data_IF_193895501858
#
_entry.id   IF_193895501858
#
_cell.length_a   1.000
_cell.length_b   1.000
_cell.length_c   1.000
_cell.angle_alpha   90.00
_cell.angle_beta   90.00
_cell.angle_gamma   90.00
#
_symmetry.space_group_name_H-M   'P 1'
#
loop_
_entity.id
_entity.type
_entity.pdbx_description
1 polymer ?
#
# COMPACT_ATOMS: atom_id res chain seq x y z
N UNK A 1 -24.74 -43.79 -21.92
CA UNK A 1 -23.95 -42.45 -22.78
C UNK A 1 -23.83 -41.36 -22.58
N UNK A 2 -23.57 -40.13 -21.73
CA UNK A 2 -23.11 -38.67 -21.07
C UNK A 2 -22.96 -38.31 -22.24
N UNK A 3 -23.72 -37.55 -22.89
CA UNK A 3 -23.93 -36.15 -23.67
C UNK A 3 -23.03 -35.15 -23.38
N UNK A 4 -21.42 -34.99 -23.90
CA UNK A 4 -20.75 -33.92 -23.32
C UNK A 4 -21.65 -32.50 -24.08
N UNK A 5 -22.05 -31.85 -23.12
CA UNK A 5 -22.67 -30.93 -23.94
C UNK A 5 -21.71 -29.62 -24.32
N UNK A 6 -21.38 -29.53 -25.74
CA UNK A 6 -19.94 -28.29 -26.04
C UNK A 6 -20.36 -27.14 -25.47
N UNK A 7 -19.83 -26.55 -25.09
CA UNK A 7 -19.70 -25.00 -24.26
C UNK A 7 -20.00 -24.08 -25.88
N UNK A 8 -20.85 -23.34 -25.25
CA UNK A 8 -21.74 -22.24 -26.18
C UNK A 8 -20.79 -21.24 -26.63
N UNK A 9 -20.79 -20.93 -27.97
CA UNK A 9 -19.44 -20.07 -28.24
C UNK A 9 -19.67 -18.76 -27.58
N UNK A 10 -20.42 -17.98 -26.99
CA UNK A 10 -20.78 -17.06 -26.06
C UNK A 10 -19.73 -17.46 -24.56
N UNK A 11 -20.27 -18.40 -24.09
CA UNK A 11 -19.39 -18.55 -22.69
C UNK A 11 -18.18 -18.73 -22.90
N UNK A 12 -17.36 -19.20 -24.04
CA UNK A 12 -15.90 -19.42 -24.64
C UNK A 12 -15.62 -17.48 -24.11
N UNK A 13 -15.82 -17.07 -25.02
CA UNK A 13 -15.73 -15.46 -25.49
C UNK A 13 -15.77 -15.09 -24.11
N UNK A 14 -16.69 -15.31 -23.14
CA UNK A 14 -16.64 -14.82 -21.61
C UNK A 14 -16.02 -14.99 -20.75
N UNK A 15 -15.63 -16.46 -20.99
CA UNK A 15 -14.18 -16.85 -20.30
C UNK A 15 -13.13 -16.59 -20.72
N UNK A 16 -12.90 -16.06 -21.90
CA UNK A 16 -11.75 -15.40 -22.57
C UNK A 16 -11.43 -14.02 -22.04
N UNK A 17 -13.16 -13.30 -21.97
CA UNK A 17 -12.08 -11.81 -21.86
C UNK A 17 -11.59 -11.55 -20.15
N UNK A 18 -12.68 -12.81 -19.19
CA UNK A 18 -12.20 -12.74 -18.22
C UNK A 18 -11.09 -13.21 -17.73
N UNK A 19 -10.04 -14.36 -18.61
CA UNK A 19 -9.10 -14.10 -18.42
C UNK A 19 -8.01 -13.27 -19.18
N UNK A 20 -7.99 -12.77 -19.59
CA UNK A 20 -7.23 -11.29 -20.18
C UNK A 20 -7.28 -10.47 -19.19
N UNK A 21 -8.58 -9.94 -18.44
CA UNK A 21 -8.59 -9.01 -17.34
C UNK A 21 -8.00 -9.56 -16.17
N UNK A 22 -7.76 -10.89 -16.18
CA UNK A 22 -7.01 -11.31 -14.96
C UNK A 22 -5.30 -10.70 -15.48
N UNK A 23 -5.14 -11.43 -16.70
CA UNK A 23 -3.58 -11.42 -16.75
C UNK A 23 -3.50 -9.77 -16.96
N UNK A 24 -4.37 -8.54 -17.07
CA UNK A 24 -4.08 -7.43 -17.42
C UNK A 24 -3.78 -6.44 -15.83
N UNK A 25 -4.72 -6.98 -14.94
CA UNK A 25 -4.31 -7.10 -13.85
C UNK A 25 -3.54 -7.02 -12.89
N UNK A 26 -3.22 -8.33 -13.59
CA UNK A 26 -1.51 -8.97 -12.58
C UNK A 26 -0.65 -8.29 -12.97
N UNK A 27 -0.72 -7.60 -14.60
CA UNK A 27 0.17 -7.17 -15.18
C UNK A 27 0.71 -5.45 -14.61
N UNK A 28 -0.51 -4.95 -14.04
CA UNK A 28 -1.03 -3.11 -13.46
C UNK A 28 -0.54 -3.52 -12.05
N UNK A 29 -0.76 -4.66 -11.31
CA UNK A 29 0.00 -4.43 -10.14
C UNK A 29 1.85 -4.83 -10.06
N UNK A 30 2.10 -5.79 -10.88
CA UNK A 30 3.22 -6.10 -11.22
C UNK A 30 3.83 -4.15 -11.77
N UNK A 31 3.76 -3.92 -12.28
CA UNK A 31 3.75 -3.00 -12.78
C UNK A 31 4.09 -1.63 -12.13
N UNK A 32 2.63 -1.76 -10.91
CA UNK A 32 2.87 -0.86 -9.96
C UNK A 32 3.93 -0.89 -8.69
N UNK A 33 4.10 -2.13 -8.79
CA UNK A 33 5.56 -2.34 -7.97
C UNK A 33 6.49 -2.14 -8.21
N UNK A 34 7.11 -2.38 -9.83
CA UNK A 34 8.36 -2.46 -10.18
C UNK A 34 8.74 -1.44 -10.76
N UNK A 35 7.87 -0.35 -11.16
CA UNK A 35 8.15 0.75 -12.24
C UNK A 35 9.36 1.52 -11.84
N UNK A 36 9.46 1.73 -10.21
CA UNK A 36 10.61 2.41 -9.91
C UNK A 36 11.86 1.85 -10.42
N UNK A 37 12.10 0.51 -10.08
CA UNK A 37 13.17 -0.03 -10.54
C UNK A 37 13.74 -0.26 -12.05
N UNK A 38 12.45 -0.49 -12.85
CA UNK A 38 12.79 -0.06 -14.59
C UNK A 38 13.17 1.11 -14.57
N UNK A 39 12.58 2.26 -13.98
CA UNK A 39 13.03 3.77 -13.96
C UNK A 39 14.82 4.03 -14.09
N UNK A 40 14.79 3.44 -12.91
CA UNK A 40 16.19 3.51 -12.28
C UNK A 40 17.26 3.02 -13.67
N UNK A 41 17.03 1.88 -13.45
CA UNK A 41 17.82 1.16 -14.96
C UNK A 41 18.19 1.42 -15.92
N UNK A 42 16.50 2.24 -16.39
CA UNK A 42 16.76 3.08 -18.05
C UNK A 42 17.33 4.40 -17.47
N UNK A 43 17.28 5.37 -16.36
CA UNK A 43 18.19 6.35 -15.77
C UNK A 43 19.93 5.68 -15.87
N UNK A 44 20.01 4.78 -15.47
CA UNK A 44 21.57 4.25 -15.65
C UNK A 44 22.01 4.30 -16.89
N UNK A 45 21.22 3.37 -17.98
CA UNK A 45 22.30 3.29 -19.34
C UNK A 45 21.79 3.88 -20.25
N UNK A 46 20.12 4.73 -20.06
CA UNK A 46 20.05 4.99 -21.35
C UNK A 46 19.45 6.50 -21.51
N UNK A 47 19.11 7.29 -20.38
CA UNK A 47 18.71 8.48 -19.84
C UNK A 47 18.29 9.30 -19.13
N UNK A 48 18.87 10.68 -18.67
CA UNK A 48 18.26 10.51 -16.77
C UNK A 48 16.86 10.80 -17.06
N UNK A 49 16.29 9.92 -16.12
CA UNK A 49 15.06 9.88 -15.84
C UNK A 49 14.70 10.97 -15.34
N UNK A 50 13.38 12.14 -15.41
CA UNK A 50 13.35 12.90 -14.66
C UNK A 50 11.66 13.11 -13.75
N UNK A 51 11.80 13.73 -12.87
CA UNK A 51 9.98 13.50 -12.26
C UNK A 51 9.26 13.46 -13.20
N UNK A 52 9.31 14.04 -14.47
CA UNK A 52 8.22 14.13 -15.31
C UNK A 52 7.73 12.96 -16.10
N UNK A 53 8.98 11.89 -16.52
CA UNK A 53 9.26 10.48 -16.99
C UNK A 53 8.10 9.64 -15.79
N UNK A 54 8.47 9.78 -14.45
CA UNK A 54 8.43 8.96 -13.18
C UNK A 54 6.97 9.32 -13.13
N UNK A 55 5.99 10.91 -13.44
CA UNK A 55 4.36 10.75 -13.61
C UNK A 55 3.66 10.41 -14.53
N UNK A 56 4.86 10.70 -15.44
CA UNK A 56 4.08 9.79 -16.76
C UNK A 56 3.93 8.42 -16.66
N UNK A 57 4.78 8.03 -16.43
CA UNK A 57 4.78 6.19 -15.94
C UNK A 57 3.71 5.67 -14.75
N UNK A 58 3.30 7.00 -13.94
CA UNK A 58 2.29 6.44 -13.12
C UNK A 58 0.99 6.86 -13.24
N UNK A 59 0.97 8.17 -14.35
CA UNK A 59 -0.23 8.18 -14.75
C UNK A 59 -0.43 7.21 -15.93
N UNK A 60 0.39 6.60 -16.94
CA UNK A 60 0.01 5.23 -17.63
C UNK A 60 -0.61 3.79 -16.54
N UNK A 61 -0.01 3.81 -15.56
CA UNK A 61 -0.66 3.05 -14.59
C UNK A 61 -2.25 2.87 -14.51
N UNK A 62 -2.27 4.69 -14.36
CA UNK A 62 -3.56 4.85 -13.65
C UNK A 62 -4.63 4.98 -14.55
N UNK A 63 -4.62 5.00 -15.90
CA UNK A 63 -5.17 4.89 -17.30
C UNK A 63 -5.56 3.56 -17.57
N UNK A 64 -4.43 2.61 -17.28
CA UNK A 64 -4.73 1.37 -17.55
C UNK A 64 -5.63 0.59 -16.30
N UNK A 65 -5.53 1.33 -14.95
CA UNK A 65 -6.64 0.68 -13.84
C UNK A 65 -7.91 1.57 -14.40
N UNK A 66 -7.94 2.79 -14.68
CA UNK A 66 -9.51 3.51 -15.84
C UNK A 66 -9.95 2.65 -16.79
N UNK A 67 -9.13 1.98 -17.45
CA UNK A 67 -9.45 1.18 -18.64
C UNK A 67 -10.30 -0.20 -18.50
N UNK A 68 -9.72 -0.75 -17.30
CA UNK A 68 -10.31 -1.80 -16.78
C UNK A 68 -11.32 -1.39 -15.75
N UNK A 69 -11.35 -0.25 -15.17
CA UNK A 69 -12.82 0.10 -14.02
C UNK A 69 -14.04 0.63 -14.92
N UNK A 70 -13.54 1.65 -16.40
CA UNK A 70 -14.55 2.06 -17.07
C UNK A 70 -15.61 1.01 -17.80
N UNK A 71 -15.78 0.12 -17.87
CA UNK A 71 -16.87 -0.75 -17.92
C UNK A 71 -17.65 -1.73 -16.99
N UNK A 72 -17.37 -1.36 -15.85
CA UNK A 72 -17.97 -1.23 -14.47
C UNK A 72 -17.91 -0.23 -13.14
N UNK A 73 -18.04 1.01 -13.90
CA UNK A 73 -18.25 2.18 -13.24
C UNK A 73 -19.62 2.14 -12.34
N UNK A 74 -19.36 1.79 -10.37
CA UNK A 74 -20.48 1.82 -9.87
C UNK A 74 -20.45 3.44 -9.15
N UNK A 75 -21.97 4.00 -9.64
CA UNK A 75 -22.17 5.05 -9.52
C UNK A 75 -21.65 5.78 -7.69
N UNK A 76 -21.21 4.43 -6.93
CA UNK A 76 -20.20 4.74 -5.43
C UNK A 76 -19.03 5.33 -6.13
N UNK A 77 -18.40 4.79 -6.95
CA UNK A 77 -17.04 4.92 -7.26
C UNK A 77 -16.73 6.13 -7.54
N UNK A 78 -17.83 6.84 -8.60
CA UNK A 78 -18.00 8.13 -9.12
C UNK A 78 -18.60 9.11 -8.07
N UNK A 79 -19.39 8.61 -7.43
CA UNK A 79 -19.59 9.67 -6.38
C UNK A 79 -18.17 10.04 -5.21
N UNK A 80 -17.68 9.36 -4.95
CA UNK A 80 -16.39 8.78 -3.96
C UNK A 80 -16.00 9.90 -4.65
N UNK A 81 -15.12 9.65 -5.97
CA UNK A 81 -14.11 10.32 -6.32
C UNK A 81 -14.55 11.92 -6.90
N UNK A 82 -15.51 12.04 -7.10
CA UNK A 82 -16.23 13.83 -7.29
C UNK A 82 -16.22 14.26 -6.01
N UNK A 83 -16.43 13.55 -4.73
CA UNK A 83 -16.75 14.47 -3.53
C UNK A 83 -15.53 14.54 -3.50
N UNK A 84 -14.33 13.70 -3.43
CA UNK A 84 -12.78 13.67 -2.70
C UNK A 84 -12.56 14.81 -3.52
N UNK A 85 -12.41 14.59 -5.04
CA UNK A 85 -12.16 15.97 -5.95
C UNK A 85 -12.78 17.08 -5.58
N UNK A 86 -13.89 17.33 -5.36
CA UNK A 86 -14.34 18.68 -5.40
C UNK A 86 -13.82 19.00 -3.90
N UNK A 87 -13.55 17.99 -2.45
CA UNK A 87 -13.17 18.39 -1.46
C UNK A 87 -11.55 19.24 -1.77
N UNK A 88 -10.86 18.34 -2.70
CA UNK A 88 -9.42 18.48 -2.67
C UNK A 88 -9.22 20.27 -3.44
N UNK A 89 -10.23 20.43 -4.61
CA UNK A 89 -10.09 21.19 -5.52
C UNK A 89 -11.00 22.70 -4.05
N UNK A 90 -11.62 22.05 -3.34
CA UNK A 90 -12.25 23.17 -2.62
C UNK A 90 -10.72 23.93 -1.99
N UNK A 91 -9.96 22.98 -0.69
CA UNK A 91 -8.91 23.41 -0.45
C UNK A 91 -8.22 23.75 -1.60
N UNK A 92 -7.98 23.38 -2.46
CA UNK A 92 -6.63 24.15 -3.37
C UNK A 92 -7.39 25.77 -3.41
N UNK A 93 -8.57 25.72 -3.53
CA UNK A 93 -8.93 27.21 -3.74
C UNK A 93 -8.84 28.18 -2.45
N UNK A 94 -8.90 27.80 -0.99
CA UNK A 94 -8.34 28.35 -0.28
C UNK A 94 -7.20 28.33 0.53
N UNK A 95 -5.61 27.18 -0.15
CA UNK A 95 -4.79 27.79 -0.20
C UNK A 95 -4.17 28.86 -1.53
N UNK A 96 -4.68 29.03 -2.59
CA UNK A 96 -4.85 29.65 -3.62
C UNK A 96 -3.75 29.13 -4.51
N UNK A 97 -3.79 27.36 -4.39
CA UNK A 97 -2.28 26.71 -4.91
C UNK A 97 -2.94 24.99 -5.25
N UNK A 98 -2.75 24.46 -5.87
CA UNK A 98 -3.07 22.91 -6.59
C UNK A 98 -1.97 22.52 -5.88
N UNK A 99 -2.21 20.98 -4.96
CA UNK A 99 -1.61 20.31 -4.29
C UNK A 99 -1.54 19.03 -5.36
N UNK A 100 -0.84 19.15 -6.36
CA UNK A 100 -0.72 17.23 -6.75
C UNK A 100 -0.46 16.10 -6.24
N UNK A 101 0.51 16.28 -5.17
CA UNK A 101 0.81 15.07 -4.47
C UNK A 101 -0.39 14.67 -3.86
N UNK A 102 -1.28 15.49 -2.80
CA UNK A 102 -2.39 15.32 -2.74
C UNK A 102 -3.17 14.27 -3.19
N UNK A 103 -3.75 15.18 -4.46
CA UNK A 103 -4.44 14.13 -5.57
C UNK A 103 -4.19 13.20 -6.02
N UNK A 104 -2.92 12.92 -6.36
CA UNK A 104 -2.10 11.72 -6.51
C UNK A 104 -2.45 10.21 -5.86
N UNK A 105 -1.86 11.06 -4.48
CA UNK A 105 -1.80 10.19 -3.23
C UNK A 105 -3.42 9.50 -2.93
N UNK A 106 -4.77 10.38 -3.36
CA UNK A 106 -6.20 9.38 -3.10
C UNK A 106 -6.44 8.62 -4.25
N UNK A 107 -5.86 9.26 -5.15
CA UNK A 107 -6.43 8.61 -6.73
C UNK A 107 -5.41 6.98 -6.48
N UNK A 108 -4.29 6.42 -5.99
CA UNK A 108 -4.16 5.37 -5.71
C UNK A 108 -4.72 4.49 -4.45
N UNK A 109 -5.04 5.10 -3.98
CA UNK A 109 -6.61 4.83 -2.98
C UNK A 109 -7.80 3.95 -3.62
N UNK A 110 -8.55 4.73 -4.12
CA UNK A 110 -9.41 4.87 -4.99
C UNK A 110 -9.15 3.63 -5.69
N UNK A 111 -8.31 4.21 -6.91
CA UNK A 111 -8.14 3.23 -7.96
C UNK A 111 -7.94 1.82 -7.41
N UNK A 112 -7.12 1.36 -6.78
CA UNK A 112 -6.59 0.33 -6.63
C UNK A 112 -7.69 -0.51 -5.87
N UNK A 113 -8.00 0.54 -4.75
CA UNK A 113 -9.45 -0.40 -3.89
C UNK A 113 -10.45 -0.78 -4.95
N UNK A 114 -10.62 0.30 -5.93
CA UNK A 114 -12.35 -0.28 -6.59
C UNK A 114 -11.75 -1.21 -7.31
N UNK A 115 -10.27 -1.36 -8.15
CA UNK A 115 -9.91 -2.69 -8.55
C UNK A 115 -9.76 -4.01 -7.77
N UNK A 116 -9.74 -3.94 -6.44
CA UNK A 116 -9.57 -5.18 -6.12
C UNK A 116 -11.18 -5.80 -5.68
N UNK A 117 -11.92 -4.68 -5.26
CA UNK A 117 -13.34 -4.50 -5.14
C UNK A 117 -13.91 -5.38 -5.97
N UNK A 118 -13.82 -4.79 -7.51
CA UNK A 118 -14.49 -5.21 -8.49
C UNK A 118 -14.04 -6.76 -9.52
N UNK A 119 -12.84 -6.43 -9.28
CA UNK A 119 -11.87 -7.98 -10.14
C UNK A 119 -11.13 -8.92 -9.19
N UNK A 120 -10.81 -8.61 -7.86
CA UNK A 120 -10.11 -9.17 -6.82
C UNK A 120 -10.80 -10.48 -6.16
N UNK A 121 -10.36 -11.91 -6.20
CA UNK A 121 -10.74 -13.03 -5.82
C UNK A 121 -9.72 -13.04 -4.79
N UNK A 122 -9.80 -13.83 -3.36
CA UNK A 122 -8.43 -13.95 -1.90
C UNK A 122 -7.69 -14.88 -2.64
N UNK A 123 -8.07 -16.28 -3.79
CA UNK A 123 -7.32 -17.02 -4.50
C UNK A 123 -6.31 -16.25 -5.50
N UNK A 124 -6.64 -15.23 -6.24
CA UNK A 124 -6.36 -14.58 -7.15
C UNK A 124 -5.07 -13.44 -6.05
N UNK A 125 -5.43 -12.56 -5.49
CA UNK A 125 -4.70 -11.69 -4.63
C UNK A 125 -3.39 -12.77 -3.63
N UNK A 126 -4.27 -14.02 -3.28
CA UNK A 126 -2.79 -14.72 -2.43
C UNK A 126 -1.43 -15.31 -4.20
N UNK A 127 -2.25 -15.64 -4.98
CA UNK A 127 -0.94 -15.84 -6.19
C UNK A 127 -0.46 -14.51 -7.17
N UNK A 128 -0.82 -13.71 -6.58
CA UNK A 128 -0.61 -12.33 -6.86
C UNK A 128 0.38 -11.45 -5.90
N UNK A 129 0.25 -11.67 -4.69
CA UNK A 129 1.09 -11.14 -3.88
C UNK A 129 2.12 -12.21 -3.64
N UNK A 130 1.97 -13.77 -3.63
CA UNK A 130 3.24 -14.91 -4.23
C UNK A 130 4.33 -14.17 -5.44
N UNK A 131 3.91 -14.26 -6.35
CA UNK A 131 3.94 -13.76 -7.20
C UNK A 131 5.18 -12.29 -7.52
N UNK A 132 4.12 -11.28 -6.36
CA UNK A 132 5.22 -9.86 -6.03
C UNK A 132 6.77 -10.71 -5.00
N UNK A 133 6.15 -10.98 -4.35
CA UNK A 133 7.21 -11.65 -3.16
C UNK A 133 8.13 -12.58 -3.76
N UNK A 134 8.18 -13.17 -4.78
CA UNK A 134 9.02 -14.15 -5.71
C UNK A 134 9.85 -12.88 -6.47
N UNK A 135 9.29 -12.14 -7.04
CA UNK A 135 10.25 -11.20 -8.31
C UNK A 135 10.91 -10.49 -6.85
N UNK A 136 10.31 -9.71 -5.65
CA UNK A 136 10.58 -8.84 -4.42
C UNK A 136 12.23 -9.61 -3.82
N UNK A 137 12.16 -10.92 -3.51
CA UNK A 137 13.20 -11.51 -3.12
C UNK A 137 14.26 -12.23 -3.77
N UNK A 138 13.50 -12.44 -5.51
CA UNK A 138 14.55 -12.49 -6.18
C UNK A 138 15.66 -11.69 -6.50
N UNK A 139 15.02 -10.02 -6.42
CA UNK A 139 16.30 -8.88 -6.91
C UNK A 139 16.81 -8.58 -5.75
N UNK A 140 16.33 -8.84 -4.29
CA UNK A 140 16.77 -8.61 -2.93
C UNK A 140 17.79 -9.60 -2.61
N UNK A 141 17.55 -10.91 -3.01
CA UNK A 141 18.65 -11.90 -2.93
C UNK A 141 19.87 -11.35 -4.12
N UNK A 142 19.82 -11.27 -4.69
CA UNK A 142 20.32 -10.72 -5.87
C UNK A 142 21.09 -9.80 -6.01
N UNK A 143 20.50 -8.69 -5.09
CA UNK A 143 21.60 -7.77 -4.56
C UNK A 143 22.52 -7.72 -3.58
N UNK A 144 21.62 -8.51 -2.69
CA UNK A 144 22.71 -8.93 -1.43
C UNK A 144 24.00 -9.32 -1.48
N UNK A 145 23.81 -10.83 -2.91
CA UNK A 145 24.69 -11.35 -3.17
C UNK A 145 25.96 -10.72 -4.19
N UNK A 146 25.23 -9.92 -5.05
CA UNK A 146 25.85 -9.02 -6.24
C UNK A 146 25.79 -7.83 -5.89
N UNK A 147 26.22 -7.23 -4.51
CA UNK A 147 26.21 -5.48 -4.69
C UNK A 147 27.13 -4.78 -5.42
N UNK A 148 27.85 -5.10 -5.90
CA UNK A 148 29.08 -4.32 -6.98
C UNK A 148 28.19 -4.37 -8.84
N UNK A 149 27.05 -5.78 -8.74
CA UNK A 149 26.62 -5.77 -10.16
C UNK A 149 25.13 -5.07 -9.84
N UNK A 150 24.49 -4.85 -8.69
CA UNK A 150 23.31 -4.50 -8.47
C UNK A 150 23.63 -3.17 -8.90
N UNK A 151 24.53 -2.22 -7.90
CA UNK A 151 25.38 -0.88 -7.72
C UNK A 151 25.64 -0.37 -9.40
N UNK A 152 26.04 -1.01 -10.49
CA UNK A 152 25.86 -0.94 -11.76
C UNK A 152 24.86 -0.96 -12.44
N UNK A 153 24.18 -1.57 -12.11
CA UNK A 153 22.92 -1.95 -13.33
C UNK A 153 21.69 -0.95 -12.26
N UNK A 154 21.49 -0.22 -11.18
CA UNK A 154 21.36 0.28 -10.73
C UNK A 154 21.29 1.27 -9.82
N UNK A 155 21.78 2.53 -10.67
CA UNK A 155 22.78 4.19 -9.83
C UNK A 155 21.82 4.57 -8.99
N UNK A 156 21.17 3.65 -7.75
CA UNK A 156 19.64 4.86 -7.28
C UNK A 156 19.71 6.00 -6.94
N UNK A 157 21.23 6.48 -6.20
CA UNK A 157 21.50 7.78 -6.04
C UNK A 157 21.28 8.63 -6.99
N UNK A 158 22.01 8.48 -8.28
CA UNK A 158 21.67 9.59 -9.45
C UNK A 158 20.35 9.61 -9.67
N UNK A 159 19.37 8.59 -9.60
CA UNK A 159 18.07 8.40 -9.92
C UNK A 159 17.39 9.57 -8.94
N UNK A 160 17.69 9.20 -7.82
CA UNK A 160 16.84 10.01 -6.82
C UNK A 160 17.36 11.54 -6.81
N UNK A 161 19.06 11.57 -7.21
CA UNK A 161 19.39 12.95 -7.50
C UNK A 161 18.74 13.93 -8.64
N UNK A 162 18.53 13.76 -9.90
CA UNK A 162 17.52 13.43 -10.85
C UNK A 162 16.26 13.63 -10.68
N UNK A 163 15.48 13.41 -9.87
CA UNK A 163 14.51 13.83 -9.29
C UNK A 163 14.43 14.80 -8.11
N UNK A 164 15.14 15.70 -7.45
CA UNK A 164 15.66 16.53 -6.88
C UNK A 164 14.92 16.25 -5.49
N UNK A 165 14.62 14.85 -5.46
CA UNK A 165 14.65 14.58 -3.84
C UNK A 165 15.63 13.73 -2.59
N UNK A 166 16.80 14.60 -3.78
CA UNK A 166 18.30 14.52 -2.51
C UNK A 166 19.19 15.89 -2.71
N UNK A 167 19.22 16.71 -2.32
CA UNK A 167 20.45 17.59 -2.53
C UNK A 167 22.36 17.02 -2.10
N UNK A 168 23.03 17.53 -3.10
CA UNK A 168 24.25 17.27 -3.09
C UNK A 168 24.98 17.15 -1.68
N UNK A 169 24.39 18.12 -0.56
CA UNK A 169 24.84 18.37 0.70
C UNK A 169 24.41 17.27 1.84
N UNK A 170 23.30 16.20 1.57
CA UNK A 170 23.03 15.37 2.50
C UNK A 170 23.65 13.71 2.03
N UNK A 171 24.82 13.99 1.34
CA UNK A 171 25.97 12.68 0.92
C UNK A 171 26.63 12.52 2.03
N UNK A 172 26.58 11.79 3.01
CA UNK A 172 27.76 11.39 4.26
C UNK A 172 28.61 10.47 3.93
N UNK A 173 28.40 9.20 2.73
CA UNK A 173 29.36 8.54 2.13
C UNK A 173 29.84 9.19 0.54
N UNK A 174 31.10 9.81 0.90
CA UNK A 174 31.51 9.85 -0.66
C UNK A 174 31.71 8.82 -1.01
N UNK A 175 31.04 8.79 -2.70
CA UNK A 175 31.41 7.25 -3.29
C UNK A 175 30.28 6.53 -3.32
N UNK A 176 29.06 6.48 -2.55
CA UNK A 176 28.05 5.51 -3.02
C UNK A 176 26.83 5.67 -3.60
N UNK A 177 26.62 4.61 -4.77
CA UNK A 177 25.53 4.68 -5.23
C UNK A 177 24.48 4.34 -4.49
N UNK A 178 24.42 3.46 -3.42
CA UNK A 178 22.97 3.27 -3.25
C UNK A 178 22.50 4.79 -1.84
N UNK A 179 21.45 4.61 -2.22
CA UNK A 179 20.14 5.88 -1.84
C UNK A 179 20.84 6.09 -0.04
N UNK A 180 20.79 7.47 0.53
CA UNK A 180 21.19 7.89 1.72
C UNK A 180 21.06 6.68 2.63
N UNK A 181 19.55 5.39 2.55
CA UNK A 181 19.18 4.59 3.51
C UNK A 181 19.87 3.20 3.56
N UNK A 182 20.41 2.82 2.29
CA UNK A 182 21.22 1.64 1.78
C UNK A 182 22.41 1.28 2.74
N UNK A 183 23.00 2.32 3.29
CA UNK A 183 24.62 2.17 3.80
C UNK A 183 24.72 2.71 5.45
N UNK A 184 24.66 1.86 6.12
CA UNK A 184 24.68 2.10 8.05
C UNK A 184 26.18 2.66 8.16
N UNK A 185 26.42 3.94 8.61
CA UNK A 185 27.28 3.97 9.07
C UNK A 185 27.94 3.24 10.13
N UNK A 186 28.94 3.35 10.55
CA UNK A 186 29.56 2.20 11.53
C UNK A 186 29.59 2.93 12.66
N UNK A 187 28.67 2.40 13.64
CA UNK A 187 27.98 2.99 15.08
C UNK A 187 27.16 3.33 15.34
N UNK A 188 25.65 3.46 14.57
CA UNK A 188 24.58 3.63 14.98
C UNK A 188 23.72 2.49 14.86
N UNK A 189 24.08 1.46 15.84
CA UNK A 189 23.60 0.32 16.28
C UNK A 189 23.63 -0.74 15.17
N UNK A 190 23.88 -1.99 16.07
CA UNK A 190 23.90 -3.50 15.04
C UNK A 190 22.85 -3.56 13.90
N UNK A 191 23.01 -4.07 13.06
CA UNK A 191 22.00 -4.42 12.21
C UNK A 191 21.51 -5.86 12.39
N UNK A 192 20.00 -6.46 12.53
CA UNK A 192 19.71 -7.33 12.77
C UNK A 192 20.22 -8.73 12.70
N UNK A 193 21.12 -9.00 11.48
CA UNK A 193 22.40 -10.09 11.23
C UNK A 193 23.26 -9.43 10.83
N UNK A 194 24.14 -9.26 11.51
CA UNK A 194 25.72 -8.64 11.30
C UNK A 194 26.65 -9.29 10.20
N UNK A 195 26.57 -10.99 10.62
CA UNK A 195 27.11 -11.65 10.28
C UNK A 195 26.76 -11.95 8.43
N UNK A 196 25.75 -11.47 8.04
CA UNK A 196 25.15 -11.64 6.85
C UNK A 196 24.67 -10.44 5.76
N UNK A 197 24.71 -9.47 6.68
CA UNK A 197 24.45 -8.13 5.95
C UNK A 197 25.50 -6.84 5.94
N UNK A 198 26.31 -7.37 7.10
CA UNK A 198 27.30 -6.24 7.22
C UNK A 198 26.62 -4.63 7.32
N UNK A 199 27.17 -3.98 7.07
CA UNK A 199 26.35 -2.15 6.97
C UNK A 199 25.36 -2.06 6.10
N UNK A 200 25.71 -3.02 5.05
CA UNK A 200 24.33 -3.15 3.93
C UNK A 200 23.31 -3.32 4.05
N UNK A 201 22.08 -2.36 3.81
CA UNK A 201 20.24 -2.83 4.00
C UNK A 201 20.18 -2.83 2.63
N UNK A 202 19.37 -4.32 2.28
CA UNK A 202 19.04 -3.95 0.61
C UNK A 202 17.77 -3.57 0.44
N UNK A 203 17.42 -3.17 -0.49
CA UNK A 203 16.26 -2.26 -1.13
C UNK A 203 15.64 -3.16 -1.66
N UNK A 204 15.50 -4.12 -2.33
CA UNK A 204 15.17 -4.60 -3.76
C UNK A 204 14.66 -3.99 -5.03
N UNK A 205 13.67 -4.87 -5.71
CA UNK A 205 13.18 -3.12 -6.67
C UNK A 205 12.48 -2.31 -5.78
N UNK A 206 12.34 -2.18 -4.63
CA UNK A 206 11.92 -0.57 -4.27
C UNK A 206 13.04 0.84 -4.01
N UNK A 207 14.31 -0.07 -4.63
CA UNK A 207 15.24 1.08 -4.32
C UNK A 207 15.59 1.83 -2.80
N UNK A 208 14.58 1.36 -1.79
CA UNK A 208 14.90 1.89 -0.41
C UNK A 208 14.82 0.80 0.18
N UNK A 209 15.18 0.73 1.04
CA UNK A 209 14.98 -0.70 2.68
C UNK A 209 13.77 0.18 3.49
N UNK A 210 13.55 0.79 3.29
CA UNK A 210 12.28 1.15 4.28
C UNK A 210 10.96 1.10 3.15
N UNK A 211 11.03 1.33 1.98
CA UNK A 211 9.79 1.02 1.39
C UNK A 211 10.20 -0.70 1.70
N UNK A 212 11.08 -1.66 1.26
CA UNK A 212 11.16 -2.91 1.51
C UNK A 212 10.60 -3.51 2.75
N UNK A 213 11.15 -2.89 3.72
CA UNK A 213 10.17 -2.83 5.21
C UNK A 213 9.20 -2.64 5.34
N UNK A 214 8.26 -1.64 4.71
CA UNK A 214 6.60 -1.49 4.39
C UNK A 214 5.84 -2.68 3.62
N UNK A 215 6.23 -2.96 2.50
CA UNK A 215 6.06 -4.15 2.10
C UNK A 215 5.81 -5.35 2.63
N UNK A 216 6.82 -5.67 3.23
CA UNK A 216 6.97 -6.64 4.07
C UNK A 216 5.64 -6.80 5.31
N UNK A 217 5.48 -5.58 6.17
CA UNK A 217 4.42 -5.55 6.92
C UNK A 217 3.10 -5.43 6.39
N UNK A 218 3.26 -5.52 4.97
CA UNK A 218 1.58 -5.52 4.47
C UNK A 218 1.58 -6.65 4.25
N UNK A 219 2.50 -7.54 3.83
CA UNK A 219 2.63 -9.10 3.34
C UNK A 219 2.64 -9.88 4.53
N UNK A 220 2.97 -9.39 5.84
CA UNK A 220 2.27 -10.09 7.02
C UNK A 220 1.17 -10.58 7.86
N UNK A 221 0.43 -8.85 7.34
CA UNK A 221 -0.48 -8.24 7.61
C UNK A 221 -1.66 -9.21 6.68
N UNK A 222 -1.85 -9.76 5.64
CA UNK A 222 -2.22 -10.44 4.88
C UNK A 222 -2.12 -12.05 4.73
N UNK A 223 -0.81 -12.27 5.82
CA UNK A 223 -0.87 -13.81 6.41
C UNK A 223 -1.24 -13.73 7.68
N UNK A 224 -1.69 -12.64 8.54
CA UNK A 224 -1.87 -13.02 9.86
C UNK A 224 -3.50 -12.81 9.53
N UNK A 225 -3.68 -12.56 8.45
CA UNK A 225 -5.67 -12.12 8.41
C UNK A 225 -6.06 -13.85 7.95
N UNK A 226 -5.32 -14.78 7.75
CA UNK A 226 -5.92 -16.15 7.03
C UNK A 226 -6.48 -16.73 8.61
N UNK A 227 -7.36 -17.68 8.02
CA UNK A 227 -8.17 -18.49 8.82
C UNK A 227 -6.90 -19.62 9.47
N UNK A 228 -7.10 -20.38 10.49
CA UNK A 228 -6.49 -21.17 10.86
C UNK A 228 -6.69 -22.63 10.14
N UNK A 229 -7.75 -23.04 9.10
CA UNK A 229 -7.68 -23.33 8.12
C UNK A 229 -6.41 -23.62 7.28
N UNK A 230 -5.71 -22.20 6.72
CA UNK A 230 -4.87 -21.88 5.91
C UNK A 230 -3.32 -21.26 6.56
N UNK A 231 -3.20 -22.33 7.52
CA UNK A 231 -2.11 -22.31 8.49
C UNK A 231 -0.84 -22.06 7.01
N UNK A 232 -0.60 -23.10 6.53
CA UNK A 232 0.18 -23.37 5.35
C UNK A 232 0.41 -22.07 4.56
N UNK A 233 -0.24 -21.44 4.39
CA UNK A 233 -0.27 -20.55 3.28
C UNK A 233 -0.79 -18.86 4.25
N UNK A 234 -0.54 -19.32 5.72
CA UNK A 234 -0.20 -18.10 6.40
C UNK A 234 1.54 -18.42 7.00
N UNK A 235 2.52 -19.60 7.35
CA UNK A 235 3.08 -19.28 7.42
C UNK A 235 4.12 -19.00 6.53
N UNK A 236 4.08 -19.13 5.19
CA UNK A 236 4.74 -18.51 4.15
C UNK A 236 4.32 -17.37 3.67
N UNK A 237 3.59 -16.59 4.29
CA UNK A 237 3.70 -14.84 3.97
C UNK A 237 4.25 -14.69 5.13
N UNK A 238 4.67 -15.31 6.68
CA UNK A 238 4.98 -14.63 7.72
C UNK A 238 6.70 -15.30 7.51
N UNK A 239 7.22 -16.24 6.66
CA UNK A 239 8.50 -16.71 7.13
C UNK A 239 8.49 -15.75 6.02
N UNK A 240 8.31 -15.46 4.38
CA UNK A 240 8.72 -14.28 3.49
C UNK A 240 8.63 -12.76 3.68
N UNK A 241 7.70 -12.53 4.28
CA UNK A 241 7.64 -11.26 5.42
C UNK A 241 8.72 -10.98 6.17
N UNK A 242 9.16 -12.27 6.84
CA UNK A 242 10.65 -12.21 8.19
C UNK A 242 11.89 -12.45 7.29
N UNK A 243 11.95 -12.92 6.56
CA UNK A 243 13.17 -12.55 5.77
C UNK A 243 13.21 -11.41 4.79
N UNK A 244 12.53 -10.92 4.46
CA UNK A 244 12.18 -9.30 3.39
C UNK A 244 12.39 -8.16 4.90
N UNK A 245 11.99 -8.51 6.13
CA UNK A 245 12.32 -7.18 7.39
C UNK A 245 13.67 -7.56 7.31
N UNK A 246 14.32 -8.67 7.40
CA UNK A 246 15.50 -8.83 7.76
C UNK A 246 16.51 -8.56 6.69
N UNK A 247 16.59 -9.00 5.57
CA UNK A 247 16.89 -8.12 4.43
C UNK A 247 16.98 -6.45 4.71
N UNK A 248 15.81 -5.86 4.98
CA UNK A 248 15.84 -4.75 4.97
C UNK A 248 16.49 -3.72 5.89
N UNK A 249 16.65 -4.31 7.38
CA UNK A 249 17.07 -3.98 8.35
C UNK A 249 16.18 -3.24 9.40
N UNK A 250 14.90 -3.45 8.75
CA UNK A 250 13.79 -2.73 9.43
C UNK A 250 12.93 -3.12 10.63
N UNK A 251 13.48 -2.07 11.58
CA UNK A 251 13.01 -2.45 12.74
C UNK A 251 11.38 -1.67 12.56
N UNK A 252 10.99 -0.80 12.14
CA UNK A 252 9.41 -0.86 12.02
C UNK A 252 8.65 -1.65 11.87
N UNK A 253 9.27 -2.48 10.75
CA UNK A 253 8.38 -3.82 10.62
C UNK A 253 8.62 -4.77 11.30
N UNK A 254 10.22 -4.74 12.58
CA UNK A 254 9.52 -5.92 13.62
C UNK A 254 8.65 -5.38 14.55
N UNK A 255 8.68 -4.46 15.19
CA UNK A 255 8.18 -3.50 16.05
C UNK A 255 6.57 -4.17 15.61
N UNK A 256 5.94 -4.02 14.26
CA UNK A 256 4.90 -3.78 13.54
C UNK A 256 4.11 -4.83 12.99
N UNK A 257 5.27 -6.08 13.06
CA UNK A 257 4.63 -7.26 12.86
C UNK A 257 4.46 -7.93 14.04
N UNK A 258 5.39 -7.78 14.93
CA UNK A 258 5.22 -8.04 16.72
C UNK A 258 3.87 -7.67 17.47
N UNK A 259 3.48 -6.54 16.96
CA UNK A 259 2.38 -5.82 17.32
C UNK A 259 1.00 -6.59 17.01
N UNK A 260 1.27 -6.74 15.39
CA UNK A 260 -0.34 -7.63 14.77
C UNK A 260 -0.08 -9.09 15.38
N UNK A 261 1.07 -9.55 15.17
CA UNK A 261 0.93 -10.83 16.09
C UNK A 261 0.24 -11.17 17.35
N UNK A 262 0.55 -9.67 18.17
CA UNK A 262 0.04 -9.99 19.84
C UNK A 262 -1.30 -9.73 19.61
N UNK A 263 -1.66 -8.98 18.51
CA UNK A 263 -3.65 -8.49 18.80
C UNK A 263 -3.53 -9.38 17.93
N UNK A 264 -3.79 -10.30 17.33
CA UNK A 264 -3.62 -11.72 16.70
C UNK A 264 -3.97 -12.55 18.01
N UNK A 265 -3.59 -12.64 18.82
CA UNK A 265 -3.23 -13.46 19.87
C UNK A 265 -4.12 -12.78 20.96
N UNK A 266 -4.62 -11.67 21.57
CA UNK A 266 -4.88 -11.10 22.32
C UNK A 266 -6.51 -10.99 22.03
N UNK A 267 -6.68 -10.08 21.08
CA UNK A 267 -7.80 -9.75 20.18
C UNK A 267 -8.86 -10.56 18.94
N UNK A 268 -10.09 -10.88 19.63
CA UNK A 268 -10.56 -11.52 18.55
C UNK A 268 -11.86 -11.07 18.74
N UNK A 269 -12.74 -11.34 17.46
CA UNK A 269 -14.22 -10.91 17.13
C UNK A 269 -14.56 -9.42 17.19
N UNK A 270 -15.13 -8.77 18.07
CA UNK A 270 -15.77 -7.34 17.70
C UNK A 270 -14.69 -6.59 18.54
N UNK A 271 -13.61 -7.12 18.97
CA UNK A 271 -12.41 -6.49 20.01
C UNK A 271 -11.34 -5.69 18.68
N UNK A 272 -11.62 -6.28 17.31
CA UNK A 272 -10.95 -6.12 16.48
C UNK A 272 -11.23 -4.41 15.92
N UNK A 273 -12.70 -4.13 16.46
CA UNK A 273 -13.22 -2.85 16.15
C UNK A 273 -12.66 -1.42 17.02
N UNK A 274 -12.20 -2.01 18.41
CA UNK A 274 -11.32 -0.99 19.19
C UNK A 274 -9.66 -0.59 18.13
N UNK A 275 -9.08 -1.30 17.70
CA UNK A 275 -8.65 -0.50 16.79
C UNK A 275 -8.79 0.45 16.16
N UNK A 276 -9.97 1.00 15.62
CA UNK A 276 -10.04 1.86 15.32
C UNK A 276 -9.74 3.11 16.26
N UNK A 277 -9.49 3.64 17.19
CA UNK A 277 -8.71 4.39 17.94
C UNK A 277 -7.58 4.49 17.96
N UNK A 278 -6.60 3.76 17.26
CA UNK A 278 -5.35 3.58 17.79
C UNK A 278 -4.63 4.70 16.66
N UNK A 279 -5.11 5.37 15.13
CA UNK A 279 -4.39 6.33 14.78
C UNK A 279 -4.45 7.74 16.13
N UNK A 280 -5.42 7.93 16.65
CA UNK A 280 -5.91 9.05 17.38
C UNK A 280 -4.99 8.72 18.62
N UNK A 281 -4.89 7.47 19.55
CA UNK A 281 -4.08 7.09 20.43
C UNK A 281 -2.19 7.55 19.99
N UNK A 282 -1.91 7.47 18.40
CA UNK A 282 -0.83 7.55 18.04
C UNK A 282 -0.39 8.88 18.15
N UNK A 283 -1.78 9.78 17.48
CA UNK A 283 -1.46 11.26 17.40
C UNK A 283 -1.15 11.85 19.03
N UNK A 284 -1.69 11.07 19.85
CA UNK A 284 -1.82 12.05 21.37
C UNK A 284 -0.48 11.36 21.85
N UNK A 285 0.16 10.24 21.74
CA UNK A 285 1.11 10.13 22.36
C UNK A 285 2.26 10.53 21.87
N UNK A 286 2.19 10.83 20.28
CA UNK A 286 3.17 12.12 19.42
C UNK A 286 3.14 13.61 19.96
N UNK A 287 2.10 13.95 20.71
CA UNK A 287 1.78 15.39 21.02
C UNK A 287 2.60 14.99 22.36
N UNK A 288 1.82 14.58 23.70
CA UNK A 288 2.70 14.09 24.77
C UNK A 288 4.20 13.98 24.69
N UNK A 289 5.06 13.08 23.41
CA UNK A 289 6.35 13.22 23.66
C UNK A 289 7.23 14.08 23.07
N UNK A 290 6.76 15.21 22.27
CA UNK A 290 6.78 16.44 21.94
C UNK A 290 6.91 17.46 22.91
N UNK A 291 5.71 17.30 24.09
CA UNK A 291 5.84 18.27 24.72
C UNK A 291 6.83 17.87 25.99
N UNK A 292 7.27 16.35 26.32
CA UNK A 292 7.72 16.51 27.63
C UNK A 292 9.12 15.65 27.45
N UNK A 293 9.52 15.13 25.95
CA UNK A 293 11.00 14.54 26.13
C UNK A 293 11.53 15.76 25.63
N UNK A 294 12.69 16.06 26.69
CA UNK A 294 13.70 17.44 26.04
C UNK A 294 15.08 16.66 25.15
N UNK A 295 14.99 15.65 24.37
CA UNK A 295 15.87 14.64 23.68
C UNK A 295 16.14 15.55 22.26
N UNK A 296 17.18 15.99 22.12
CA UNK A 296 18.07 16.19 21.18
C UNK A 296 17.20 15.58 19.16
N UNK A 297 17.30 16.52 18.82
CA UNK A 297 16.82 15.17 17.71
C UNK A 297 17.86 13.87 17.13
N UNK A 298 17.85 13.03 16.71
CA UNK A 298 18.60 11.84 16.36
C UNK A 298 17.99 11.15 15.92
N UNK A 299 18.87 10.21 14.80
CA UNK A 299 17.99 9.10 13.77
C UNK A 299 17.95 7.99 14.59
N UNK A 300 17.35 7.56 15.86
CA UNK A 300 17.05 7.13 16.50
C UNK A 300 14.80 7.07 16.43
N UNK A 301 14.61 5.84 16.84
CA UNK A 301 12.86 5.69 17.29
C UNK A 301 12.75 7.20 18.12
N UNK A 302 13.15 7.13 19.41
CA UNK A 302 13.15 8.34 19.71
C UNK A 302 13.04 9.60 19.31
N UNK A 303 14.39 9.85 18.90
CA UNK A 303 14.38 11.06 17.90
C UNK A 303 13.43 11.45 16.84
N UNK A 304 12.90 10.55 15.94
CA UNK A 304 11.87 10.50 14.90
C UNK A 304 10.77 10.44 15.92
N UNK A 305 10.20 9.95 16.74
CA UNK A 305 9.03 10.12 17.58
C UNK A 305 9.03 11.61 17.89
N UNK A 306 10.04 12.37 18.72
CA UNK A 306 10.03 13.61 18.56
C UNK A 306 10.27 14.72 18.14
N UNK A 307 10.40 14.40 16.64
CA UNK A 307 10.78 15.32 15.30
C UNK A 307 9.27 15.15 14.93
N UNK A 308 8.52 14.21 14.90
CA UNK A 308 6.76 14.05 14.14
C UNK A 308 5.99 14.92 15.74
N UNK A 309 6.18 14.42 16.98
CA UNK A 309 5.62 14.94 18.06
C UNK A 309 5.84 16.60 18.14
N UNK A 310 7.27 17.23 17.94
CA UNK A 310 7.29 18.48 18.20
C UNK A 310 6.81 19.44 16.91
N UNK A 311 6.93 19.12 15.82
CA UNK A 311 6.05 19.58 14.76
C UNK A 311 4.55 19.48 14.76
N UNK A 312 3.63 18.77 15.44
CA UNK A 312 2.07 18.43 15.89
C UNK A 312 2.01 20.00 16.78
N UNK A 313 2.84 19.49 18.05
CA UNK A 313 2.72 20.82 18.82
C UNK A 313 2.62 22.39 18.21
N UNK A 314 3.56 22.27 17.23
CA UNK A 314 4.03 23.70 16.74
C UNK A 314 2.64 24.10 15.77
N UNK A 315 2.03 23.37 15.44
CA UNK A 315 0.69 23.51 14.78
C UNK A 315 0.07 24.70 14.92
N UNK A 316 -0.38 25.43 14.03
CA UNK A 316 -1.90 26.48 13.96
C UNK A 316 -3.01 25.56 13.23
N UNK A 317 -3.86 26.73 14.16
CA UNK A 317 -5.38 26.17 12.96
C UNK A 317 -5.33 26.07 11.66
N UNK A 318 -4.12 26.70 11.28
CA UNK A 318 -4.34 26.43 9.80
C UNK A 318 -3.75 25.39 9.15
N UNK A 319 -2.87 25.31 9.58
CA UNK A 319 -1.80 23.73 9.24
C UNK A 319 -2.92 22.48 9.57
N UNK A 320 -3.15 22.04 11.06
CA UNK A 320 -4.61 21.58 11.13
C UNK A 320 -5.22 21.33 10.58
N UNK A 321 -6.03 22.11 9.49
CA UNK A 321 -7.01 22.21 8.57
C UNK A 321 -6.39 22.27 7.28
N UNK A 322 -4.94 22.20 7.31
CA UNK A 322 -4.80 22.17 5.71
C UNK A 322 -4.54 23.25 4.79
N UNK A 323 -4.75 24.31 5.65
CA UNK A 323 -4.53 25.56 4.68
C UNK A 323 -3.11 25.99 4.81
N UNK A 324 -2.20 25.52 5.55
CA UNK A 324 -0.72 26.16 5.79
C UNK A 324 -0.84 24.90 5.09
N UNK A 325 1.01 24.97 5.14
CA UNK A 325 2.18 23.83 5.54
C UNK A 325 2.22 22.82 4.29
N UNK A 326 0.90 22.23 3.71
CA UNK A 326 0.73 21.78 2.41
C UNK A 326 2.02 21.38 1.52
N UNK A 327 2.90 22.11 1.20
CA UNK A 327 3.67 22.23 0.63
C UNK A 327 5.33 21.99 1.33
N UNK A 328 5.46 22.15 2.74
CA UNK A 328 6.45 21.88 3.56
C UNK A 328 7.04 20.33 3.28
N UNK A 329 8.54 20.26 3.08
CA UNK A 329 9.05 18.71 3.23
C UNK A 329 8.73 18.08 4.25
N UNK A 330 8.18 17.85 5.20
CA UNK A 330 7.85 17.38 6.47
C UNK A 330 8.77 15.56 6.77
N UNK A 331 9.59 15.37 5.29
CA UNK A 331 10.24 13.70 5.61
C UNK A 331 9.64 12.60 6.30
N UNK A 332 10.23 12.13 7.54
CA UNK A 332 9.36 11.20 8.39
C UNK A 332 8.26 11.57 9.42
N UNK A 333 7.82 12.94 9.22
CA UNK A 333 6.51 13.57 10.26
C UNK A 333 5.26 13.01 9.31
N UNK A 334 4.33 11.54 9.27
CA UNK A 334 3.41 10.88 8.42
C UNK A 334 2.03 11.98 9.08
N UNK A 335 1.74 12.01 10.41
CA UNK A 335 0.71 12.91 10.69
C UNK A 335 0.83 13.91 10.58
N UNK A 336 1.88 14.87 10.24
CA UNK A 336 1.99 16.32 10.36
C UNK A 336 1.88 16.20 8.49
N UNK A 337 2.57 15.42 7.51
CA UNK A 337 1.93 15.60 6.31
C UNK A 337 0.57 15.39 5.78
N UNK A 338 0.03 14.38 6.44
CA UNK A 338 -1.51 13.69 6.33
C UNK A 338 -2.38 15.38 7.36
N UNK A 339 -2.19 15.72 7.97
CA UNK A 339 -2.67 16.82 8.66
C UNK A 339 -2.70 18.28 7.53
N UNK A 340 -1.59 18.63 7.04
CA UNK A 340 -1.25 19.63 6.24
C UNK A 340 -1.94 19.56 4.75
N UNK A 341 -1.94 18.61 4.34
CA UNK A 341 -2.44 17.86 2.78
C UNK A 341 -3.93 17.74 2.76
N UNK A 342 -4.60 17.06 3.78
CA UNK A 342 -5.79 16.44 3.39
C UNK A 342 -6.63 17.49 4.54
N UNK A 343 -6.40 18.54 5.49
CA UNK A 343 -6.83 18.92 6.47
C UNK A 343 -7.48 18.29 7.64
N UNK A 344 -7.50 17.58 8.88
CA UNK A 344 -8.08 16.95 9.98
C UNK A 344 -9.75 16.71 9.63
N UNK A 345 -10.33 17.61 8.90
CA UNK A 345 -11.58 16.95 7.91
C UNK A 345 -11.67 16.24 7.07
N UNK A 346 -10.89 16.49 6.06
CA UNK A 346 -10.70 14.99 5.18
C UNK A 346 -9.67 13.95 5.51
N UNK A 347 -9.41 13.98 6.72
CA UNK A 347 -8.03 12.88 7.86
C UNK A 347 -9.40 12.21 8.18
N UNK A 348 -10.59 12.52 8.69
CA UNK A 348 -11.77 12.22 9.47
C UNK A 348 -12.68 11.51 8.69
N UNK A 349 -12.87 11.98 7.74
CA UNK A 349 -13.93 11.50 6.81
C UNK A 349 -13.76 10.43 5.48
N UNK A 350 -12.10 9.96 5.32
CA UNK A 350 -11.39 8.97 4.85
C UNK A 350 -11.12 7.97 6.18
N UNK A 351 -11.28 8.33 7.23
CA UNK A 351 -11.18 7.70 8.45
C UNK A 351 -12.56 6.60 8.78
N UNK A 352 -13.21 7.58 8.82
CA UNK A 352 -14.69 7.24 8.68
C UNK A 352 -15.37 6.18 7.43
N UNK A 353 -14.88 7.21 6.12
CA UNK A 353 -15.14 5.88 5.13
C UNK A 353 -14.67 4.63 4.66
N UNK A 354 -13.16 4.61 5.54
CA UNK A 354 -12.70 2.82 5.90
C UNK A 354 -13.41 1.96 6.71
N UNK A 355 -14.09 2.53 7.62
CA UNK A 355 -14.76 2.02 8.74
C UNK A 355 -16.04 1.82 7.87
N UNK A 356 -16.70 2.33 7.62
CA UNK A 356 -17.75 2.03 6.48
C UNK A 356 -17.96 1.03 5.16
N UNK A 357 -16.60 0.81 5.07
CA UNK A 357 -16.53 -0.48 4.10
C UNK A 357 -16.88 -1.38 4.71
N UNK A 358 -17.83 -2.18 4.10
CA UNK A 358 -18.23 -3.78 4.50
C UNK A 358 -17.20 -4.51 4.22
N UNK A 359 -16.96 -5.49 5.13
CA UNK A 359 -16.25 -6.64 4.79
C UNK A 359 -16.97 -7.85 4.77
N UNK A 360 -16.45 -8.59 4.01
CA UNK A 360 -17.06 -10.12 3.38
C UNK A 360 -16.98 -11.07 4.52
N UNK A 361 -15.73 -11.07 5.42
CA UNK A 361 -15.77 -12.08 5.79
C UNK A 361 -14.79 -11.70 7.52
N UNK A 362 -14.62 -12.57 8.73
CA UNK A 362 -13.89 -12.28 9.47
C UNK A 362 -11.99 -11.89 8.85
N UNK A 363 -11.90 -12.96 8.06
CA UNK A 363 -10.50 -12.54 7.43
C UNK A 363 -10.26 -11.15 7.05
N UNK A 364 -11.33 -10.75 6.33
CA UNK A 364 -11.32 -9.08 5.82
C UNK A 364 -11.55 -8.19 7.12
N UNK A 365 -12.39 -8.26 8.05
CA UNK A 365 -12.03 -7.43 9.08
C UNK A 365 -10.28 -7.78 10.11
N UNK A 366 -9.95 -8.88 10.06
CA UNK A 366 -8.71 -9.09 10.75
C UNK A 366 -7.88 -8.13 9.66
N UNK A 367 -7.95 -8.49 8.25
CA UNK A 367 -7.05 -7.62 7.29
C UNK A 367 -7.33 -5.93 7.35
N UNK A 368 -8.15 -5.59 7.61
CA UNK A 368 -8.27 -4.07 8.06
C UNK A 368 -8.00 -3.51 9.39
N UNK A 369 -7.82 -4.14 10.35
CA UNK A 369 -7.55 -4.02 11.58
C UNK A 369 -5.86 -4.17 11.31
N UNK A 370 -5.07 -5.18 10.85
CA UNK A 370 -3.62 -5.30 10.91
C UNK A 370 -3.39 -4.03 9.82
N UNK A 371 -4.47 -3.58 8.74
CA UNK A 371 -4.13 -2.16 7.96
C UNK A 371 -3.92 -0.94 9.01
N UNK A 372 -5.08 -1.03 9.78
CA UNK A 372 -5.20 -0.08 10.40
C UNK A 372 -3.95 0.01 11.44
N UNK A 373 -3.26 -0.92 11.95
CA UNK A 373 -2.23 -0.89 12.79
C UNK A 373 -0.92 -0.56 12.60
N UNK A 374 -1.07 -0.69 10.50
CA UNK A 374 0.12 -0.38 9.96
C UNK A 374 0.37 0.93 9.68
N UNK A 375 -1.42 1.35 9.18
CA UNK A 375 -1.03 2.91 8.60
C UNK A 375 -1.18 4.02 10.55
N UNK A 376 -1.17 3.68 11.17
CA UNK A 376 -1.20 4.38 12.29
C UNK A 376 0.16 4.62 12.53
N UNK A 377 0.92 3.33 12.73
CA UNK A 377 2.49 3.15 13.38
C UNK A 377 3.39 3.99 12.07
N UNK A 378 3.00 3.90 10.97
CA UNK A 378 3.96 4.39 9.77
C UNK A 378 3.63 6.05 9.71
N UNK A 379 3.14 6.34 10.47
CA UNK A 379 2.59 7.50 10.00
C UNK A 379 3.36 8.37 11.19
N UNK A 380 3.92 7.40 12.18
CA UNK A 380 4.51 8.12 12.88
C UNK A 380 5.91 8.90 12.50
N UNK A 381 6.47 7.69 11.72
CA UNK A 381 8.20 7.66 11.39
C UNK A 381 8.04 8.06 9.33
N UNK A 382 6.87 8.16 9.08
CA UNK A 382 7.13 8.43 7.71
C UNK A 382 5.89 8.99 7.42
N UNK A 383 6.79 9.93 6.41
CA UNK A 383 5.63 11.16 5.88
C UNK A 383 4.95 10.32 4.67
N UNK A 384 5.49 10.29 3.49
CA UNK A 384 5.11 9.64 2.37
C UNK A 384 5.11 7.85 1.58
N UNK A 385 5.54 7.23 2.64
CA UNK A 385 5.39 5.65 2.77
C UNK A 385 4.23 5.09 2.31
N UNK A 386 2.90 5.89 3.31
CA UNK A 386 1.38 4.97 2.94
C UNK A 386 1.15 5.54 1.55
N UNK A 387 1.46 6.25 1.04
CA UNK A 387 1.01 6.69 -0.68
C UNK A 387 2.13 6.29 -1.59
N UNK A 388 2.88 5.81 -1.13
CA UNK A 388 3.65 5.57 -2.51
C UNK A 388 3.45 3.84 -3.29
N UNK A 389 3.10 4.49 -4.74
CA UNK A 389 2.28 3.85 -5.65
C UNK A 389 2.73 2.24 -5.59
N UNK A 390 4.01 2.20 -4.99
CA UNK A 390 4.66 0.78 -5.38
C UNK A 390 4.24 -0.15 -4.14
N UNK A 391 3.70 0.55 -2.88
CA UNK A 391 3.50 -0.38 -1.74
C UNK A 391 1.99 -0.05 -1.44
N UNK A 392 1.61 0.75 -1.62
CA UNK A 392 -0.06 1.47 -1.74
C UNK A 392 -0.85 0.95 -2.40
N UNK A 393 -0.47 0.71 -3.88
CA UNK A 393 -1.17 -0.24 -4.59
C UNK A 393 -1.53 -1.46 -4.26
N UNK A 394 -0.80 -1.66 -3.87
CA UNK A 394 -0.56 -3.50 -3.69
C UNK A 394 -1.86 -3.73 -2.40
N UNK A 395 -1.26 -2.64 -1.63
CA UNK A 395 -2.54 -2.73 0.22
C UNK A 395 -3.62 -2.45 -0.25
N UNK A 396 -4.24 -1.18 -0.93
CA UNK A 396 -5.33 -1.20 -1.34
C UNK A 396 -6.35 -2.47 -1.85
N UNK A 397 -5.45 -2.82 -3.14
CA UNK A 397 -6.20 -3.95 -3.71
C UNK A 397 -6.68 -5.30 -2.69
N UNK A 398 -5.79 -5.07 -1.88
CA UNK A 398 -5.80 -6.57 -1.11
C UNK A 398 -7.09 -6.48 -0.35
N UNK A 399 -7.11 -4.84 0.28
CA UNK A 399 -8.43 -4.07 1.45
C UNK A 399 -9.40 -4.59 0.17
N UNK A 400 -9.62 -4.24 -1.37
CA UNK A 400 -10.82 -3.88 -2.11
C UNK A 400 -11.16 -5.29 -2.24
N UNK A 401 -10.32 -6.59 -2.51
CA UNK A 401 -10.28 -8.07 -2.29
C UNK A 401 -11.03 -8.48 -1.08
N UNK A 402 -11.14 -8.18 -0.28
CA UNK A 402 -11.96 -8.33 1.29
C UNK A 402 -13.55 -7.57 1.66
N UNK A 403 -13.85 -6.64 0.51
CA UNK A 403 -14.76 -5.98 0.45
C UNK A 403 -15.89 -6.45 0.06
N UNK A 404 -17.06 -6.32 0.53
CA UNK A 404 -18.44 -6.95 0.13
C UNK A 404 -18.36 -6.37 -1.49
N UNK A 405 -18.87 -7.17 -2.30
CA UNK A 405 -19.27 -6.47 -3.81
C UNK A 405 -20.86 -7.01 -3.62
N UNK A 406 -21.11 -5.64 -4.09
CA UNK A 406 -22.65 -5.37 -4.27
C UNK A 406 -23.21 -6.35 -5.51
N UNK A 407 -23.75 -7.59 -5.04
CA UNK A 407 -24.47 -8.47 -6.10
C UNK A 407 -26.00 -7.98 -6.11
N UNK A 408 -25.73 -6.56 -6.72
CA UNK A 408 -27.40 -6.82 -7.23
C UNK A 408 -27.43 -6.96 -8.40
N UNK A 409 -26.50 -7.98 -9.20
CA UNK A 409 -26.71 -8.30 -10.90
C UNK A 409 -27.03 -9.97 -10.77
N UNK A 410 -26.42 -10.47 -9.12
CA UNK A 410 -26.58 -12.23 -9.66
C UNK A 410 -27.47 -12.71 -8.89
N UNK A 411 -28.37 -11.91 -8.42
CA UNK A 411 -30.23 -12.46 -7.96
C UNK A 411 -30.82 -12.52 -9.51
N UNK A 412 -30.50 -13.24 -10.05
CA UNK A 412 -31.80 -13.83 -11.43
C UNK A 412 -31.46 -14.94 -11.18
N UNK A 413 -32.80 -15.72 -9.84
CA UNK A 413 -32.68 -17.67 -10.20
C UNK A 413 -33.67 -17.34 -11.63
N UNK A 414 -33.14 -17.33 -12.40
CA UNK A 414 -33.49 -18.44 -13.58
C UNK A 414 -33.28 -19.88 -13.54
N UNK A 415 -33.88 -20.40 -12.52
CA UNK A 415 -34.81 -21.41 -12.15
C UNK A 415 -35.57 -21.45 -13.09
N UNK A 416 -35.71 -21.85 -14.19
CA UNK A 416 -36.73 -22.73 -14.92
C UNK A 416 -38.32 -22.94 -14.46
N UNK A 417 -38.86 -22.44 -14.44
CA UNK A 417 -40.14 -22.55 -14.31
C UNK A 417 -40.85 -23.34 -15.48
N UNK A 418 -40.55 -24.78 -15.83
CA UNK A 418 -41.06 -25.45 -16.69
C UNK A 418 -42.44 -25.21 -16.48
N UNK A 419 -43.17 -25.41 -17.73
CA UNK A 419 -44.32 -24.81 -17.75
C UNK A 419 -45.24 -26.18 -17.58
N UNK A 420 -45.77 -26.49 -16.71
CA UNK A 420 -46.55 -28.11 -16.68
C UNK A 420 -48.42 -27.72 -17.55
N UNK A 421 -48.00 -27.74 -18.86
CA UNK A 421 -49.10 -27.59 -19.56
C UNK A 421 -50.18 -28.86 -19.81
N UNK A 422 -51.24 -29.01 -19.17
CA UNK A 422 -51.77 -30.78 -18.51
C UNK A 422 -52.36 -31.32 -19.70
N UNK A 423 -52.62 -32.49 -19.09
CA UNK A 423 -53.52 -33.11 -19.49
C UNK A 423 -54.54 -34.02 -18.41
N UNK A 424 -55.57 -33.68 -18.20
CA UNK A 424 -57.40 -33.89 -18.02
C UNK A 424 -57.55 -35.41 -18.40
N UNK A 425 -58.86 -35.10 -17.46
CA UNK A 425 -59.77 -36.41 -17.21
C UNK A 425 -59.76 -37.81 -16.04
N UNK A 426 -60.61 -37.89 -15.00
CA UNK A 426 -62.16 -37.98 -15.40
C UNK A 426 -62.90 -37.79 -14.00
N UNK A 427 -64.04 -37.89 -13.99
CA UNK A 427 -65.55 -37.84 -13.17
C UNK A 427 -64.76 -38.96 -12.15
N UNK A 428 -65.82 -38.76 -10.89
CA UNK A 428 -67.28 -38.30 -10.83
C UNK A 428 -67.57 -37.60 -9.29
#
# INVERSE_FOLDING_TARGET
>A
MTLYARPTPASLRDAGEESNQRRLLLAILIAATVYQAVLCFVHTHFFKASTALVAFSELCIYVACGVLLFRRIELSFVAILTLIASYLLLLALLRSSLDPKGFRDIIILVLFYFLGRNFGDEKFADRLLKIIIYIVLAVGFFELLFVDVYSKLFNVYSYYLAQGNITTSTNWAEGSTLALNGIRPAGIGRTILPFLLGSHRVSSVFLEPVSLGNFAVIVAAWGLSKGRDQLRSMAFFLVASAIMITLADSRYGLVTVGLMVLVRLVISGRGNRMVMILPFVCAVILILFGLYYDGRYSDNIPGRLYSSGITMVRFGTAEIFGLAGYNINFGDMGYSIVLTRFGLFGCVVLWIGLWMVKMRDDHGERFRTYIVIYMSLILCISGTSLFALKSAGVLWFLLGCCAVRDKKWLATPLRSAQPVAGKVHYAD
#
